data_IF_318162979510
#
_entry.id   IF_318162979510
#
_cell.length_a   1.000
_cell.length_b   1.000
_cell.length_c   1.000
_cell.angle_alpha   90.00
_cell.angle_beta   90.00
_cell.angle_gamma   90.00
#
_symmetry.space_group_name_H-M   'P 1'
#
loop_
_entity.id
_entity.type
_entity.pdbx_description
1 polymer ?
#
# COMPACT_ATOMS: atom_id res chain seq x y z
N UNK A 1 14.62 9.13 9.71
CA UNK A 1 12.99 8.93 9.82
C UNK A 1 12.90 7.82 10.28
N UNK A 2 11.78 7.28 10.67
CA UNK A 2 11.17 6.13 11.29
C UNK A 2 9.68 5.98 10.12
N UNK A 3 9.51 4.74 9.88
CA UNK A 3 8.44 4.42 8.95
C UNK A 3 7.82 3.35 9.45
N UNK A 4 6.90 3.18 9.56
CA UNK A 4 6.26 1.63 9.47
C UNK A 4 5.05 1.24 8.16
N UNK A 5 5.59 -0.19 7.76
CA UNK A 5 4.71 -0.51 7.07
C UNK A 5 4.40 -2.07 7.31
N UNK A 6 3.28 -1.99 6.26
CA UNK A 6 2.31 -3.84 6.71
C UNK A 6 2.40 -4.36 5.27
N UNK A 7 3.71 -5.71 5.60
CA UNK A 7 3.98 -5.86 4.52
C UNK A 7 4.08 -7.95 4.59
N UNK A 8 4.09 -8.74 4.19
CA UNK A 8 4.31 -10.08 4.72
C UNK A 8 5.59 -10.42 4.41
N UNK A 9 6.64 -9.88 3.95
CA UNK A 9 8.26 -10.03 3.93
C UNK A 9 8.96 -8.60 4.26
N UNK A 10 10.21 -8.60 4.90
CA UNK A 10 11.00 -7.39 5.23
C UNK A 10 11.76 -6.57 4.23
N UNK A 11 11.37 -7.50 2.80
CA UNK A 11 11.85 -7.44 1.25
C UNK A 11 10.72 -6.07 0.94
N UNK A 12 9.86 -6.71 1.06
CA UNK A 12 8.42 -6.39 0.30
C UNK A 12 8.00 -4.90 1.00
N UNK A 13 8.25 -4.65 2.39
CA UNK A 13 8.57 -3.84 3.40
C UNK A 13 9.54 -2.08 2.66
N UNK A 14 11.19 -3.31 2.82
CA UNK A 14 12.02 -2.32 1.90
C UNK A 14 11.57 -1.46 0.51
N UNK A 15 10.88 -2.34 0.15
CA UNK A 15 10.47 -2.25 -1.69
C UNK A 15 9.74 -1.17 -1.46
N UNK A 16 8.19 -0.97 -0.78
CA UNK A 16 7.40 -0.16 -0.36
C UNK A 16 8.27 0.95 0.19
N UNK A 17 9.56 1.09 0.86
CA UNK A 17 10.14 2.12 1.43
C UNK A 17 10.71 3.43 0.35
N UNK A 18 11.16 2.38 -0.17
CA UNK A 18 12.28 2.98 -1.52
C UNK A 18 11.07 3.33 -2.26
N UNK A 19 9.42 3.17 -2.99
CA UNK A 19 8.98 3.78 -3.56
C UNK A 19 7.87 4.74 -2.85
N UNK A 20 7.97 5.04 -1.59
CA UNK A 20 7.35 6.30 -1.03
C UNK A 20 8.12 7.58 -0.84
N UNK A 21 9.64 6.36 -0.25
CA UNK A 21 10.47 8.04 -0.17
C UNK A 21 10.69 8.71 -1.19
N UNK A 22 10.82 7.62 -2.65
CA UNK A 22 10.65 8.25 -4.20
C UNK A 22 9.45 9.49 -4.34
N UNK A 23 8.16 8.94 -3.69
CA UNK A 23 7.18 9.55 -4.09
C UNK A 23 6.96 10.83 -3.23
N UNK A 24 7.39 10.64 -2.29
CA UNK A 24 6.90 12.18 -1.36
C UNK A 24 8.32 12.96 -0.89
N UNK A 25 9.35 12.55 -1.49
CA UNK A 25 10.59 13.22 -1.07
C UNK A 25 11.23 12.84 -2.29
N UNK A 26 11.20 12.81 -3.43
CA UNK A 26 11.98 12.72 -4.35
C UNK A 26 13.28 12.05 -4.06
N UNK A 27 13.58 10.69 -2.97
CA UNK A 27 14.60 10.38 -2.57
C UNK A 27 14.70 9.16 -3.70
N UNK A 28 16.44 9.01 -4.21
CA UNK A 28 16.77 8.24 -5.38
C UNK A 28 16.75 6.65 -4.48
N UNK A 29 16.96 5.62 -4.87
CA UNK A 29 17.42 4.49 -3.98
C UNK A 29 18.50 4.28 -3.49
N UNK A 30 19.90 4.70 -4.04
CA UNK A 30 21.12 5.34 -3.84
C UNK A 30 21.29 6.64 -3.06
N UNK A 31 20.37 7.12 -2.78
CA UNK A 31 20.18 8.53 -1.69
C UNK A 31 19.76 7.99 -0.65
N UNK A 32 19.10 6.87 -0.43
CA UNK A 32 18.63 6.26 1.22
C UNK A 32 19.35 5.04 2.00
N UNK A 33 19.78 5.51 2.43
CA UNK A 33 20.24 4.06 3.76
C UNK A 33 19.52 3.44 4.58
N UNK A 34 19.34 2.58 4.85
CA UNK A 34 18.11 2.04 5.99
C UNK A 34 19.45 1.58 6.76
N UNK A 35 19.13 2.21 7.98
CA UNK A 35 19.79 1.58 9.47
C UNK A 35 19.32 0.09 10.03
N UNK A 36 18.06 -0.07 10.09
CA UNK A 36 17.67 -0.74 11.03
C UNK A 36 16.03 -1.24 10.26
N UNK A 37 15.56 -2.50 9.99
CA UNK A 37 14.18 -2.89 9.83
C UNK A 37 14.05 -3.90 10.99
N UNK A 38 12.94 -4.02 11.50
CA UNK A 38 12.61 -5.40 12.35
C UNK A 38 11.11 -5.25 12.38
N UNK A 39 10.40 -6.23 12.65
CA UNK A 39 9.21 -6.40 12.68
C UNK A 39 8.51 -5.98 14.09
N UNK A 40 7.40 -5.12 14.38
CA UNK A 40 7.34 -4.62 15.23
C UNK A 40 5.74 -4.70 15.72
N UNK A 41 5.39 -5.35 17.04
CA UNK A 41 4.19 -6.21 17.28
C UNK A 41 3.36 -5.06 17.35
N UNK A 42 1.78 -5.12 17.16
CA UNK A 42 0.95 -4.39 17.09
C UNK A 42 0.38 -3.09 17.98
N UNK A 43 1.00 -3.53 19.08
CA UNK A 43 0.95 -2.55 20.66
C UNK A 43 1.88 -1.91 20.02
N UNK A 44 2.78 -2.00 19.75
CA UNK A 44 3.90 -0.76 19.83
C UNK A 44 4.20 -0.33 18.29
N UNK A 45 2.76 -0.16 17.28
CA UNK A 45 3.10 0.37 16.17
C UNK A 45 2.27 1.89 16.79
N UNK A 46 2.46 2.73 16.16
CA UNK A 46 2.79 4.14 16.27
C UNK A 46 1.91 5.23 14.66
N UNK A 47 1.99 4.56 13.53
CA UNK A 47 1.69 4.92 12.72
C UNK A 47 -0.07 4.68 12.52
N UNK A 48 -0.30 6.01 12.32
CA UNK A 48 -2.10 5.98 12.34
C UNK A 48 -2.78 5.04 10.88
N UNK A 49 -1.58 5.37 9.91
CA UNK A 49 -2.09 4.71 8.66
C UNK A 49 -2.02 2.63 8.75
N UNK A 50 -0.88 2.55 9.59
CA UNK A 50 -0.79 1.16 10.05
C UNK A 50 -2.08 0.71 11.25
N UNK A 51 -2.10 1.44 12.03
CA UNK A 51 -3.07 1.14 13.34
C UNK A 51 -4.68 0.94 13.02
N UNK A 52 -4.50 1.92 11.76
CA UNK A 52 -6.55 1.24 11.42
C UNK A 52 -6.43 0.22 11.01
N UNK A 53 -5.49 -0.61 10.50
CA UNK A 53 -5.45 -1.83 10.01
C UNK A 53 -5.68 -3.40 11.09
N UNK A 54 -5.52 -2.96 12.10
CA UNK A 54 -5.13 -3.59 13.22
C UNK A 54 -6.24 -4.77 13.77
N UNK A 55 -7.40 -4.18 13.19
CA UNK A 55 -9.04 -4.20 13.71
C UNK A 55 -9.46 -5.72 13.18
N UNK A 56 -9.36 -6.89 14.27
CA UNK A 56 -9.40 -8.23 13.75
C UNK A 56 -10.74 -8.16 12.78
N UNK A 57 -12.05 -6.92 12.80
CA UNK A 57 -13.27 -7.20 12.20
C UNK A 57 -13.22 -6.22 11.59
N UNK A 58 -12.65 -5.64 10.75
CA UNK A 58 -12.28 -4.76 9.66
C UNK A 58 -13.05 -4.78 8.51
N UNK A 59 -13.62 -4.23 8.54
CA UNK A 59 -14.76 -4.58 6.70
C UNK A 59 -14.90 -3.12 6.21
N UNK A 60 -14.75 -2.95 5.15
CA UNK A 60 -14.83 -1.59 4.13
C UNK A 60 -15.02 -2.00 2.58
N UNK A 61 -15.84 -1.31 2.47
CA UNK A 61 -16.83 -1.43 1.02
C UNK A 61 -15.70 -0.73 -0.15
N UNK A 62 -15.38 -1.91 -1.23
CA UNK A 62 -15.10 -1.28 -2.75
C UNK A 62 -15.62 0.00 -3.14
N UNK A 63 -15.80 1.03 -2.80
CA UNK A 63 -16.31 1.94 -3.81
C UNK A 63 -16.32 2.18 -5.18
N UNK A 64 -14.90 1.59 -5.72
CA UNK A 64 -14.71 1.75 -7.12
C UNK A 64 -13.91 0.35 -7.45
N UNK A 65 -14.47 -0.64 -7.99
CA UNK A 65 -13.64 -1.47 -9.37
C UNK A 65 -13.49 -1.56 -10.53
N UNK A 66 -12.26 -1.20 -10.36
CA UNK A 66 -11.89 -1.56 -12.29
C UNK A 66 -11.44 -2.68 -12.47
N UNK A 67 -12.08 -3.31 -13.46
CA UNK A 67 -12.05 -4.68 -14.28
C UNK A 67 -11.01 -4.30 -15.42
N UNK A 68 -9.74 -4.82 -15.41
CA UNK A 68 -8.95 -5.00 -16.23
C UNK A 68 -8.94 -5.60 -17.20
N UNK A 69 -10.38 -5.29 -18.27
CA UNK A 69 -9.89 -6.27 -19.46
C UNK A 69 -9.66 -5.93 -20.75
N UNK A 70 -8.92 -6.80 -21.61
CA UNK A 70 -8.39 -6.51 -22.47
C UNK A 70 -9.15 -5.09 -23.03
N UNK A 71 -8.06 -4.25 -23.28
CA UNK A 71 -8.58 -2.90 -23.40
C UNK A 71 -8.97 -3.47 -25.77
N UNK A 72 -10.12 -2.84 -25.60
CA UNK A 72 -10.35 -2.37 -26.98
C UNK A 72 -11.01 -1.00 -27.26
N UNK A 73 -10.46 -0.05 -27.75
CA UNK A 73 -11.15 1.24 -28.31
C UNK A 73 -12.56 1.11 -28.04
N UNK A 74 -13.23 0.49 -28.60
CA UNK A 74 -14.53 0.11 -28.61
C UNK A 74 -14.96 -0.78 -28.05
N UNK A 75 -16.19 -0.13 -27.31
CA UNK A 75 -17.18 -1.37 -26.44
C UNK A 75 -18.50 -1.63 -26.93
N UNK A 76 -18.92 -2.24 -26.82
CA UNK A 76 -20.54 -2.51 -26.82
C UNK A 76 -21.56 -2.29 -25.57
N UNK A 77 -21.02 -2.76 -24.50
CA UNK A 77 -21.33 -2.60 -23.18
C UNK A 77 -20.70 -1.06 -23.15
N UNK A 78 -21.60 -0.41 -21.82
CA UNK A 78 -21.16 0.51 -20.51
C UNK A 78 -20.26 -0.57 -19.98
N UNK A 79 -18.62 0.80 -18.83
CA UNK A 79 -18.51 -0.15 -18.03
C UNK A 79 -19.03 -0.25 -16.69
N UNK A 80 -19.26 -0.91 -15.69
CA UNK A 80 -19.37 -0.44 -14.61
C UNK A 80 -18.34 -0.88 -13.66
N UNK A 81 -18.71 0.31 -12.38
CA UNK A 81 -18.13 0.24 -11.60
C UNK A 81 -17.65 -0.17 -10.20
N UNK A 82 -19.41 -0.12 -9.71
CA UNK A 82 -19.86 -0.60 -8.28
C UNK A 82 -20.74 -2.03 -8.46
N UNK A 83 -21.15 -2.66 -7.16
CA UNK A 83 -21.43 -3.95 -7.35
C UNK A 83 -22.87 -3.94 -7.62
N UNK A 84 -23.60 -4.66 -8.67
CA UNK A 84 -24.99 -4.61 -8.77
C UNK A 84 -25.01 -6.80 -8.89
#
# INVERSE_FOLDING_TARGET
>A
MYREYRDLNVSDAVTQCYRDMGARHRARAHSIQIIKVEPVHSSACRRPLVKQMHDSKIRFPLPSRVQKSGGSLFKAKRPNTYFL
#
